data_IF_233186047450
#
_entry.id   IF_233186047450
#
_cell.length_a   1.000
_cell.length_b   1.000
_cell.length_c   1.000
_cell.angle_alpha   90.00
_cell.angle_beta   90.00
_cell.angle_gamma   90.00
#
_symmetry.space_group_name_H-M   'P 1'
#
loop_
_entity.id
_entity.type
_entity.pdbx_description
1 polymer ?
#
# COMPACT_ATOMS: atom_id res chain seq x y z
N UNK A 1 19.16 -83.22 -44.30
CA UNK A 1 19.63 -82.01 -43.03
C UNK A 1 18.80 -81.02 -43.12
N UNK A 2 18.30 -80.93 -41.67
CA UNK A 2 17.17 -79.97 -41.35
C UNK A 2 17.96 -79.20 -40.43
N UNK A 3 17.73 -77.75 -40.77
CA UNK A 3 18.46 -76.39 -39.90
C UNK A 3 16.73 -76.35 -39.60
N UNK A 4 16.88 -76.14 -38.25
CA UNK A 4 15.86 -75.76 -37.25
C UNK A 4 16.47 -74.09 -37.70
N UNK A 5 15.82 -73.02 -37.55
CA UNK A 5 15.75 -71.67 -37.22
C UNK A 5 15.02 -71.49 -35.72
N UNK A 6 15.45 -70.66 -35.33
CA UNK A 6 15.44 -69.78 -33.77
C UNK A 6 14.59 -68.67 -34.14
N UNK A 7 13.69 -68.22 -33.63
CA UNK A 7 13.20 -66.99 -33.22
C UNK A 7 13.44 -66.10 -32.75
N UNK A 8 13.77 -65.11 -32.30
CA UNK A 8 14.38 -64.24 -31.11
C UNK A 8 13.45 -62.91 -31.46
N UNK A 9 12.60 -63.73 -30.28
CA UNK A 9 11.15 -62.26 -29.84
C UNK A 9 11.45 -61.16 -28.50
N UNK A 10 11.89 -60.03 -29.15
CA UNK A 10 12.42 -59.08 -28.76
C UNK A 10 11.44 -58.10 -28.14
N UNK A 11 11.55 -58.14 -27.08
CA UNK A 11 10.24 -57.77 -25.92
C UNK A 11 10.50 -55.96 -25.36
N UNK A 12 10.28 -54.80 -26.55
CA UNK A 12 10.64 -53.60 -26.13
C UNK A 12 9.79 -53.49 -24.91
N UNK A 13 10.45 -52.78 -23.26
CA UNK A 13 9.49 -53.03 -22.15
C UNK A 13 9.84 -51.35 -22.62
N UNK A 14 8.88 -50.39 -22.99
CA UNK A 14 8.73 -49.15 -23.10
C UNK A 14 8.59 -48.16 -21.73
N UNK A 15 9.75 -48.01 -20.76
CA UNK A 15 9.55 -47.35 -19.74
C UNK A 15 9.12 -45.98 -19.65
N UNK A 16 7.97 -45.68 -19.19
CA UNK A 16 6.90 -44.44 -19.10
C UNK A 16 7.89 -43.29 -18.03
N UNK A 17 8.77 -42.81 -18.10
CA UNK A 17 8.93 -41.74 -17.57
C UNK A 17 7.77 -40.59 -17.60
N UNK A 18 7.13 -40.99 -16.45
CA UNK A 18 6.64 -40.09 -15.97
C UNK A 18 7.24 -38.95 -15.14
N UNK A 19 7.14 -37.96 -15.46
CA UNK A 19 8.27 -36.52 -14.77
C UNK A 19 7.24 -35.72 -14.25
N UNK A 20 7.65 -36.24 -13.00
CA UNK A 20 6.76 -35.58 -11.90
C UNK A 20 7.37 -34.13 -11.88
N UNK A 21 6.71 -33.39 -12.80
CA UNK A 21 7.26 -31.82 -12.84
C UNK A 21 7.15 -31.25 -11.52
N UNK A 22 8.09 -30.54 -11.06
CA UNK A 22 7.85 -30.15 -9.70
C UNK A 22 6.60 -28.77 -9.55
N UNK A 23 5.56 -29.32 -8.88
CA UNK A 23 4.90 -28.01 -8.94
C UNK A 23 5.13 -27.20 -7.80
N UNK A 24 5.70 -25.94 -8.71
CA UNK A 24 5.96 -24.60 -8.23
C UNK A 24 4.56 -24.48 -7.23
N UNK A 25 5.10 -24.53 -5.74
CA UNK A 25 4.17 -24.04 -5.49
C UNK A 25 4.20 -22.44 -5.25
N UNK A 26 3.46 -21.96 -5.63
CA UNK A 26 3.54 -20.30 -5.39
C UNK A 26 3.85 -19.97 -4.21
N UNK A 27 4.89 -19.16 -3.72
CA UNK A 27 4.78 -18.75 -2.41
C UNK A 27 3.91 -18.08 -2.11
N UNK A 28 2.66 -18.08 -0.90
CA UNK A 28 2.03 -17.89 -0.76
C UNK A 28 1.93 -16.46 0.04
N UNK A 29 1.28 -15.15 -0.45
CA UNK A 29 1.86 -14.06 0.32
C UNK A 29 1.57 -13.82 1.73
N UNK A 30 2.68 -12.92 2.48
CA UNK A 30 2.72 -13.09 3.48
C UNK A 30 1.78 -11.57 4.21
N UNK A 31 0.88 -12.01 5.21
CA UNK A 31 0.16 -10.89 5.73
C UNK A 31 0.37 -11.06 7.38
N UNK A 32 0.59 -9.23 7.50
CA UNK A 32 1.42 -8.72 8.54
C UNK A 32 0.21 -7.48 9.19
N UNK A 33 0.04 -7.21 10.33
CA UNK A 33 -1.03 -6.13 11.10
C UNK A 33 0.02 -5.46 11.88
N UNK A 34 -0.29 -4.06 11.85
CA UNK A 34 0.34 -3.30 12.21
C UNK A 34 -0.65 -2.40 13.33
N UNK A 35 -0.87 -2.07 14.84
CA UNK A 35 -1.63 -1.61 15.54
C UNK A 35 -1.04 0.11 15.28
N UNK A 36 -1.84 0.80 15.63
CA UNK A 36 -0.78 2.21 15.62
C UNK A 36 -2.04 2.72 16.73
N UNK A 37 -1.10 3.46 17.79
CA UNK A 37 -1.94 4.03 18.58
C UNK A 37 -1.11 5.11 19.39
N UNK A 38 -0.39 6.33 18.41
CA UNK A 38 0.41 6.97 19.24
C UNK A 38 0.03 8.46 19.09
N UNK A 39 0.60 9.56 19.72
CA UNK A 39 0.18 10.91 19.74
C UNK A 39 1.98 11.45 19.33
N UNK A 40 2.03 12.22 18.11
CA UNK A 40 3.09 13.22 18.02
C UNK A 40 2.42 14.59 18.39
N UNK A 41 3.93 15.23 18.64
CA UNK A 41 3.48 16.84 18.99
C UNK A 41 4.32 17.70 17.38
N UNK A 42 3.55 18.24 16.82
CA UNK A 42 4.44 19.22 16.16
C UNK A 42 4.46 20.82 16.26
N UNK A 43 5.95 21.59 16.33
CA UNK A 43 6.19 22.89 17.03
C UNK A 43 5.55 23.55 16.12
N UNK A 44 5.08 25.11 16.29
CA UNK A 44 4.29 26.14 15.80
C UNK A 44 5.99 26.47 14.58
N UNK A 45 4.90 26.36 13.51
CA UNK A 45 6.19 27.27 12.23
C UNK A 45 6.15 26.07 11.42
N UNK A 46 6.55 24.92 11.65
CA UNK A 46 6.65 23.65 10.52
C UNK A 46 5.68 23.31 9.75
N UNK A 47 4.63 23.32 10.16
CA UNK A 47 3.16 22.99 9.32
C UNK A 47 2.00 24.32 9.62
N UNK A 48 2.12 24.29 11.00
CA UNK A 48 0.94 25.60 11.30
C UNK A 48 1.25 26.57 11.89
N UNK A 49 1.42 27.68 12.25
CA UNK A 49 1.74 29.15 12.88
C UNK A 49 1.74 28.86 14.43
N UNK A 50 1.09 27.43 14.80
CA UNK A 50 0.74 27.36 16.11
C UNK A 50 1.49 25.65 16.30
N UNK A 51 1.75 25.60 17.60
CA UNK A 51 1.81 23.67 17.66
C UNK A 51 0.37 23.09 17.83
N UNK A 52 0.72 21.81 17.35
CA UNK A 52 -0.79 21.22 17.78
C UNK A 52 -0.17 19.67 17.50
N UNK A 53 -1.17 18.85 18.13
CA UNK A 53 -0.54 17.22 18.15
C UNK A 53 -1.71 16.44 17.31
N UNK A 54 -0.96 15.29 16.74
CA UNK A 54 -1.73 14.44 15.86
C UNK A 54 -2.20 13.47 16.40
N UNK A 55 -3.10 12.27 17.06
CA UNK A 55 -3.52 11.33 17.76
C UNK A 55 -3.68 10.42 16.58
N UNK A 56 -2.88 9.71 16.44
CA UNK A 56 -3.07 8.59 14.90
C UNK A 56 -3.55 7.32 15.79
N UNK A 57 -4.43 6.81 15.12
CA UNK A 57 -4.95 5.33 15.50
C UNK A 57 -5.62 4.75 13.89
N UNK A 58 -5.22 3.16 14.23
CA UNK A 58 -5.88 2.59 13.31
C UNK A 58 -4.72 1.19 13.02
N UNK A 59 -5.14 0.63 12.01
CA UNK A 59 -3.96 -0.96 11.93
C UNK A 59 -3.68 -0.99 10.26
N UNK A 60 -2.69 -1.08 10.10
CA UNK A 60 -2.39 -0.87 8.81
C UNK A 60 -2.09 -2.74 8.41
N UNK A 61 -2.94 -3.59 7.33
CA UNK A 61 -2.60 -4.66 7.21
C UNK A 61 -2.05 -5.00 6.14
N UNK A 62 -0.78 -5.34 6.09
CA UNK A 62 0.34 -5.03 4.83
C UNK A 62 -0.18 -6.35 4.52
N UNK A 63 0.59 -6.53 3.09
CA UNK A 63 0.56 -8.47 2.69
C UNK A 63 1.55 -8.36 1.22
N UNK A 64 2.80 -8.84 1.29
CA UNK A 64 3.90 -8.54 0.57
C UNK A 64 3.69 -10.15 -0.42
N UNK A 65 3.86 -9.91 -1.45
CA UNK A 65 3.98 -10.99 -2.31
C UNK A 65 4.91 -11.32 -2.61
N UNK A 66 5.69 -12.84 -3.34
CA UNK A 66 6.66 -13.22 -3.57
C UNK A 66 7.31 -12.71 -4.63
N UNK A 67 6.97 -11.81 -5.55
CA UNK A 67 7.06 -10.64 -6.73
C UNK A 67 7.76 -9.76 -5.97
N UNK A 68 7.68 -9.01 -4.88
CA UNK A 68 8.29 -8.31 -3.84
C UNK A 68 6.72 -7.25 -4.39
N UNK A 69 5.83 -7.40 -4.59
CA UNK A 69 4.61 -6.33 -4.42
C UNK A 69 3.79 -6.55 -2.92
N UNK A 70 3.61 -5.34 -2.76
CA UNK A 70 3.34 -5.16 -1.05
C UNK A 70 2.21 -4.37 -1.36
N UNK A 71 0.89 -4.92 -0.39
CA UNK A 71 -0.55 -3.96 -0.80
C UNK A 71 -0.89 -3.55 0.82
N UNK A 72 -0.67 -2.70 1.01
CA UNK A 72 -0.78 -2.18 2.63
C UNK A 72 -2.30 -0.97 2.38
N UNK A 73 -3.77 -1.92 3.51
CA UNK A 73 -4.42 -1.51 3.68
C UNK A 73 -5.16 -0.61 4.84
N UNK A 74 -5.31 0.33 5.16
CA UNK A 74 -5.64 1.18 6.68
C UNK A 74 -7.33 0.62 6.45
N UNK A 75 -7.12 0.26 7.84
CA UNK A 75 -8.84 -0.46 8.69
C UNK A 75 -8.87 0.50 9.83
N UNK A 76 -9.69 0.85 9.96
CA UNK A 76 -10.32 1.55 11.01
C UNK A 76 -9.41 3.08 11.34
N UNK A 77 -8.78 3.59 10.06
CA UNK A 77 -7.34 4.60 10.34
C UNK A 77 -7.96 5.66 10.18
N UNK A 78 -7.50 6.52 11.39
CA UNK A 78 -7.63 8.08 11.41
C UNK A 78 -6.85 8.81 12.36
N UNK A 79 -6.98 9.95 11.95
CA UNK A 79 -5.91 11.32 12.91
C UNK A 79 -6.44 11.80 13.19
N UNK A 80 -6.52 12.27 14.47
CA UNK A 80 -6.96 13.72 15.09
C UNK A 80 -5.90 14.16 15.45
N UNK A 81 -6.39 15.59 14.85
CA UNK A 81 -5.29 16.81 15.09
C UNK A 81 -5.86 17.53 16.02
N UNK A 82 -5.00 18.29 16.93
CA UNK A 82 -5.99 19.10 18.21
C UNK A 82 -4.50 20.68 18.57
N UNK A 83 -5.38 21.36 18.09
CA UNK A 83 -4.58 22.61 18.96
C UNK A 83 -5.12 22.99 20.41
N UNK A 84 -4.23 22.35 21.01
CA UNK A 84 -3.98 22.44 22.94
C UNK A 84 -4.21 23.72 23.24
N UNK A 85 -4.33 24.60 22.26
CA UNK A 85 -4.36 26.23 22.62
C UNK A 85 -5.44 26.78 23.13
N UNK A 86 -6.76 26.39 21.99
CA UNK A 86 -7.58 27.17 21.95
C UNK A 86 -8.50 25.38 21.95
N UNK A 87 -8.28 24.27 22.37
CA UNK A 87 -8.74 22.71 22.48
C UNK A 87 -9.78 22.39 20.76
N UNK A 88 -9.30 22.99 19.63
CA UNK A 88 -10.02 22.25 18.80
C UNK A 88 -9.15 21.66 18.00
N UNK A 89 -9.98 20.36 17.68
CA UNK A 89 -10.18 19.11 17.10
C UNK A 89 -10.75 18.67 15.39
N UNK A 90 -10.09 18.18 15.00
CA UNK A 90 -10.44 18.04 13.11
C UNK A 90 -9.59 16.61 13.16
N UNK A 91 -10.93 15.48 12.66
CA UNK A 91 -9.91 14.04 12.43
C UNK A 91 -10.16 14.01 10.77
N UNK A 92 -9.20 13.48 10.15
CA UNK A 92 -8.58 13.13 9.08
C UNK A 92 -9.24 11.15 9.25
N UNK A 93 -9.93 10.88 8.50
CA UNK A 93 -10.05 9.37 7.66
C UNK A 93 -9.12 8.20 6.64
N UNK A 94 -8.37 7.69 6.60
CA UNK A 94 -7.86 7.27 5.59
C UNK A 94 -8.41 5.94 5.02
N UNK A 95 -8.57 5.75 3.90
CA UNK A 95 -9.38 4.70 3.48
C UNK A 95 -9.03 4.16 1.96
N UNK A 96 -8.21 2.93 2.21
CA UNK A 96 -8.16 2.07 0.64
C UNK A 96 -6.68 2.16 0.61
N UNK A 97 -6.39 1.44 -0.64
CA UNK A 97 -4.86 0.30 -0.71
C UNK A 97 -3.90 1.52 -1.15
N UNK A 98 -2.76 1.17 -0.53
CA UNK A 98 -1.39 1.63 -0.82
C UNK A 98 -0.54 0.52 -1.39
N UNK A 99 -0.47 0.47 -2.17
CA UNK A 99 0.59 -0.65 -3.38
C UNK A 99 1.78 -0.03 -3.69
N UNK A 100 2.49 -1.35 -3.52
CA UNK A 100 4.03 -0.70 -3.92
C UNK A 100 4.60 -1.71 -5.13
N UNK A 101 4.98 -1.68 -6.32
CA UNK A 101 5.31 -2.65 -6.87
C UNK A 101 6.58 -2.78 -7.68
N UNK A 102 7.95 -3.49 -7.39
CA UNK A 102 9.12 -3.03 -7.67
C UNK A 102 8.79 -3.41 -9.66
N UNK A 103 9.97 -2.58 -9.80
CA UNK A 103 10.20 -2.13 -11.61
C UNK A 103 11.55 -2.86 -11.60
N UNK A 104 11.41 -3.37 -12.62
CA UNK A 104 12.71 -3.93 -13.25
C UNK A 104 14.30 -3.00 -13.33
N UNK A 105 14.37 -1.68 -13.08
CA UNK A 105 15.07 -0.80 -13.18
C UNK A 105 15.44 -0.29 -12.23
N UNK A 106 15.24 -1.11 -10.52
CA UNK A 106 15.64 -0.60 -9.79
C UNK A 106 14.28 0.82 -8.96
N UNK A 107 13.48 1.03 -9.18
CA UNK A 107 12.18 1.83 -9.11
C UNK A 107 11.37 1.30 -8.92
N UNK A 108 10.14 1.48 -8.19
CA UNK A 108 9.30 1.09 -7.59
C UNK A 108 7.72 1.99 -8.63
N UNK A 109 6.72 1.25 -8.57
CA UNK A 109 5.83 1.76 -8.61
C UNK A 109 4.46 1.87 -7.51
N UNK A 110 4.17 3.20 -7.61
CA UNK A 110 3.08 3.49 -6.45
C UNK A 110 2.34 3.54 -6.89
N UNK A 111 0.89 2.84 -5.94
CA UNK A 111 -0.16 3.45 -6.53
C UNK A 111 -1.29 3.65 -5.82
N UNK A 112 -1.60 4.37 -4.92
CA UNK A 112 -2.73 4.96 -3.99
C UNK A 112 -4.44 4.97 -4.77
N UNK A 113 -4.96 4.21 -4.60
CA UNK A 113 -6.52 4.31 -4.20
C UNK A 113 -7.67 4.74 -3.43
N UNK A 114 -8.16 5.75 -3.53
CA UNK A 114 -9.27 5.90 -2.23
C UNK A 114 -9.40 7.00 -1.74
N UNK A 115 -9.20 7.43 -0.72
CA UNK A 115 -9.23 8.06 0.50
C UNK A 115 -8.35 7.88 1.14
N UNK A 116 -6.83 9.28 0.63
CA UNK A 116 -6.18 9.33 1.36
C UNK A 116 -6.09 10.31 2.78
N UNK A 117 -7.32 11.04 2.33
CA UNK A 117 -7.79 11.50 3.45
C UNK A 117 -9.00 12.31 3.01
N UNK A 118 -9.37 12.65 4.38
CA UNK A 118 -11.32 13.38 4.67
C UNK A 118 -11.14 14.00 5.85
N UNK A 119 -11.32 14.87 5.57
CA UNK A 119 -11.45 16.69 7.08
C UNK A 119 -12.97 16.82 6.49
N UNK A 120 -13.77 16.68 7.58
CA UNK A 120 -15.00 17.36 7.84
C UNK A 120 -15.06 18.21 9.42
N UNK A 121 -14.87 19.21 8.89
CA UNK A 121 -15.41 19.99 10.77
C UNK A 121 -16.94 20.32 10.81
N UNK A 122 -17.18 20.13 12.07
CA UNK A 122 -18.70 20.44 12.57
C UNK A 122 -19.63 21.71 12.50
N UNK A 123 -20.42 21.48 11.23
CA UNK A 123 -20.77 23.36 11.07
C UNK A 123 -20.60 23.67 9.91
N UNK A 124 -19.09 23.24 9.02
CA UNK A 124 -18.51 23.78 7.94
C UNK A 124 -18.48 22.46 6.50
N UNK A 125 -18.76 21.29 7.00
CA UNK A 125 -18.93 20.44 6.07
C UNK A 125 -17.83 19.65 5.64
N UNK A 126 -17.38 19.00 4.36
CA UNK A 126 -15.59 19.05 4.36
C UNK A 126 -14.93 19.73 4.05
N UNK A 127 -13.55 20.12 4.46
CA UNK A 127 -12.87 21.16 4.63
C UNK A 127 -11.60 20.84 3.67
N UNK A 128 -11.43 19.64 3.64
CA UNK A 128 -10.38 19.01 2.30
C UNK A 128 -10.70 17.42 2.20
N UNK A 129 -10.59 16.82 1.35
CA UNK A 129 -10.53 15.95 0.61
C UNK A 129 -9.49 15.59 -0.51
N UNK A 130 -8.95 14.33 -0.09
CA UNK A 130 -8.08 13.56 -0.97
C UNK A 130 -8.65 12.08 -1.38
N UNK A 131 -9.32 12.67 -2.64
CA UNK A 131 -9.76 10.81 -3.42
C UNK A 131 -9.91 11.11 -4.70
N UNK A 132 -9.38 9.79 -4.98
CA UNK A 132 -9.21 8.86 -6.09
C UNK A 132 -8.33 8.24 -6.30
N UNK A 133 -7.04 8.29 -7.25
CA UNK A 133 -6.20 7.51 -7.92
C UNK A 133 -5.08 8.22 -8.34
N UNK A 134 -3.64 8.04 -7.59
CA UNK A 134 -2.53 8.60 -7.89
C UNK A 134 -1.66 7.59 -8.23
N UNK A 135 -0.85 7.72 -9.43
CA UNK A 135 -0.32 6.44 -9.70
C UNK A 135 1.58 7.01 -9.77
N UNK A 136 2.63 6.93 -9.30
CA UNK A 136 3.94 7.51 -9.57
C UNK A 136 4.94 6.34 -9.54
N UNK A 137 6.41 6.94 -9.96
CA UNK A 137 7.39 5.99 -9.81
C UNK A 137 8.05 6.75 -8.43
N UNK A 138 8.55 5.75 -8.01
CA UNK A 138 9.31 6.37 -6.70
C UNK A 138 10.47 5.92 -6.18
N UNK A 139 11.32 6.34 -5.32
CA UNK A 139 12.38 5.56 -5.16
C UNK A 139 12.35 4.28 -3.84
N UNK A 140 12.52 3.26 -3.91
CA UNK A 140 11.87 2.10 -2.77
C UNK A 140 12.36 2.94 -1.51
N UNK A 141 13.62 3.69 -1.53
CA UNK A 141 13.84 3.80 -0.26
C UNK A 141 13.20 4.75 0.43
N UNK A 142 12.44 6.02 -0.47
CA UNK A 142 10.91 6.87 -0.16
C UNK A 142 9.87 6.75 -0.98
N UNK A 143 9.41 6.07 -0.41
CA UNK A 143 7.84 5.62 -1.58
C UNK A 143 7.00 7.42 -1.39
N UNK A 144 7.20 7.98 -0.65
CA UNK A 144 6.42 9.25 -0.71
C UNK A 144 6.59 10.10 -1.08
N UNK A 145 7.90 9.93 -1.95
CA UNK A 145 8.08 11.19 -2.83
C UNK A 145 8.12 10.83 -4.51
N UNK A 146 7.10 11.84 -5.08
CA UNK A 146 7.49 10.87 -6.29
C UNK A 146 8.07 11.57 -7.41
N UNK A 147 8.84 10.60 -8.15
CA UNK A 147 10.32 10.73 -8.94
C UNK A 147 9.23 11.49 -10.22
N UNK A 148 8.39 10.75 -10.73
CA UNK A 148 7.50 11.07 -12.06
C UNK A 148 5.71 10.50 -11.89
N UNK A 149 4.97 11.49 -12.05
CA UNK A 149 3.63 10.80 -11.66
C UNK A 149 2.82 10.74 -13.09
N UNK A 150 3.07 9.11 -12.90
CA UNK A 150 1.94 8.82 -14.18
C UNK A 150 0.65 8.35 -14.16
N UNK A 151 0.13 8.87 -13.38
CA UNK A 151 -1.48 8.78 -13.12
C UNK A 151 -1.79 9.67 -12.24
N UNK A 152 -3.05 10.55 -12.39
CA UNK A 152 -3.49 11.56 -11.29
C UNK A 152 -5.07 11.70 -11.43
N UNK A 153 -5.88 11.43 -11.15
CA UNK A 153 -7.66 10.92 -11.12
C UNK A 153 -8.41 11.54 -9.95
N UNK A 154 -9.60 12.02 -10.10
CA UNK A 154 -10.09 12.35 -8.63
C UNK A 154 -10.09 13.70 -7.80
N UNK A 155 -9.95 14.09 -6.97
CA UNK A 155 -9.70 15.28 -6.67
C UNK A 155 -8.33 14.70 -5.82
N UNK A 156 -7.15 15.57 -5.67
CA UNK A 156 -6.08 15.38 -5.55
C UNK A 156 -5.92 17.08 -4.74
N UNK A 157 -6.14 17.18 -3.54
CA UNK A 157 -5.97 18.43 -2.93
C UNK A 157 -4.81 18.61 -1.86
N UNK A 158 -3.35 19.64 -2.63
CA UNK A 158 -2.46 19.59 -2.38
C UNK A 158 -2.13 20.57 -0.71
N UNK A 159 -3.65 20.77 -0.14
CA UNK A 159 -3.93 22.09 0.56
C UNK A 159 -4.30 20.99 2.26
N UNK A 160 -4.00 20.14 2.04
CA UNK A 160 -4.09 19.45 3.60
C UNK A 160 -3.57 20.03 4.60
N UNK A 161 -2.64 20.35 4.76
CA UNK A 161 -2.02 21.97 6.05
C UNK A 161 -2.89 22.86 6.10
N UNK A 162 -2.48 23.47 5.15
CA UNK A 162 -3.47 24.88 5.43
C UNK A 162 -4.54 24.89 5.52
N UNK A 163 -5.55 24.14 5.03
CA UNK A 163 -6.95 23.90 5.87
C UNK A 163 -6.88 22.99 6.88
N UNK A 164 -6.03 22.35 7.12
CA UNK A 164 -5.75 21.63 8.84
C UNK A 164 -5.56 22.94 9.48
N UNK A 165 -4.83 23.90 9.53
CA UNK A 165 -4.59 24.66 9.92
C UNK A 165 -5.57 26.21 10.42
N UNK A 166 -6.26 26.24 9.47
CA UNK A 166 -7.08 26.86 9.46
C UNK A 166 -8.61 26.68 10.13
N UNK A 167 -8.75 25.21 10.28
CA UNK A 167 -9.77 24.74 10.85
C UNK A 167 -9.10 24.34 12.44
N UNK A 168 -7.74 24.54 12.90
CA UNK A 168 -7.63 24.46 13.69
C UNK A 168 -7.55 25.69 14.73
N UNK A 169 -7.59 26.59 14.05
CA UNK A 169 -7.06 28.23 14.57
C UNK A 169 -8.39 28.56 15.54
#
# INVERSE_FOLDING_TARGET
MRTKAFALTAVLAASALLGLAPTAAADQPVTSEVHLDRTTTFPAGRFCPFAFTAHTVGTFRETVYSDGKDVTHAVDFHITYTNPANGKSLTTVLAGPFIVEPNGDGTVTVTINGNDGHITEPGHGTIFADVGKLVYIADPSDTSTPLTILKSTGQQDPSQFPATCDGLS
#
